data_IF_648024759931
#
_entry.id   IF_648024759931
#
_cell.length_a   1.000
_cell.length_b   1.000
_cell.length_c   1.000
_cell.angle_alpha   90.00
_cell.angle_beta   90.00
_cell.angle_gamma   90.00
#
_symmetry.space_group_name_H-M   'P 1'
#
loop_
_entity.id
_entity.type
_entity.pdbx_description
1 polymer ?
#
# COMPACT_ATOMS: atom_id res chain seq x y z
N UNK A 1 -31.52 -8.84 28.75
CA UNK A 1 -31.22 -10.22 28.36
C UNK A 1 -29.82 -10.79 27.66
N UNK A 2 -28.92 -10.70 28.46
CA UNK A 2 -26.99 -10.78 28.26
C UNK A 2 -27.23 -11.69 27.42
N UNK A 3 -26.42 -11.99 26.00
CA UNK A 3 -26.18 -12.90 25.50
C UNK A 3 -25.44 -13.52 25.91
N UNK A 4 -25.37 -15.54 25.92
CA UNK A 4 -24.49 -16.39 26.73
C UNK A 4 -23.01 -16.20 26.38
N UNK A 5 -22.23 -16.43 27.24
CA UNK A 5 -20.87 -16.20 27.42
C UNK A 5 -19.98 -17.08 26.41
N UNK A 6 -20.51 -18.01 25.51
CA UNK A 6 -20.05 -19.05 25.16
C UNK A 6 -19.73 -18.52 23.12
N UNK A 7 -20.91 -17.37 23.09
CA UNK A 7 -20.68 -16.36 22.08
C UNK A 7 -19.51 -16.04 21.62
N UNK A 8 -18.62 -15.36 22.55
CA UNK A 8 -17.67 -14.53 22.26
C UNK A 8 -16.21 -14.99 21.78
N UNK A 9 -15.88 -16.45 21.88
CA UNK A 9 -14.45 -17.18 21.34
C UNK A 9 -14.85 -16.97 20.22
N UNK A 10 -16.06 -17.73 19.68
CA UNK A 10 -15.89 -18.07 18.00
C UNK A 10 -16.40 -16.66 17.05
N UNK A 11 -16.91 -15.64 18.00
CA UNK A 11 -16.71 -14.42 17.35
C UNK A 11 -15.56 -13.73 16.73
N UNK A 12 -14.73 -13.87 17.93
CA UNK A 12 -13.20 -13.23 17.68
C UNK A 12 -12.18 -14.27 16.79
N UNK A 13 -12.53 -15.19 16.47
CA UNK A 13 -11.84 -16.44 15.46
C UNK A 13 -12.09 -16.01 14.02
N UNK A 14 -13.49 -16.15 13.90
CA UNK A 14 -14.03 -15.57 13.17
C UNK A 14 -14.07 -14.13 12.77
N UNK A 15 -13.59 -13.10 12.96
CA UNK A 15 -13.04 -11.88 12.95
C UNK A 15 -11.63 -12.60 12.28
N UNK A 16 -10.79 -12.39 13.34
CA UNK A 16 -9.52 -12.56 12.50
C UNK A 16 -9.38 -13.64 11.70
N UNK A 17 -9.52 -14.59 11.16
CA UNK A 17 -9.94 -15.29 10.14
C UNK A 17 -10.06 -14.20 8.94
N UNK A 18 -11.11 -13.58 8.85
CA UNK A 18 -11.48 -12.38 8.16
C UNK A 18 -10.70 -11.80 7.60
N UNK A 19 -9.64 -10.59 8.89
CA UNK A 19 -8.73 -9.98 8.80
C UNK A 19 -7.41 -10.55 7.89
N UNK A 20 -7.17 -11.89 8.26
CA UNK A 20 -6.05 -12.54 7.46
C UNK A 20 -6.53 -12.88 5.46
N UNK A 21 -7.84 -13.43 5.94
CA UNK A 21 -7.96 -13.53 4.39
C UNK A 21 -8.63 -11.76 3.38
N UNK A 22 -8.33 -10.94 4.21
CA UNK A 22 -8.16 -9.66 3.78
C UNK A 22 -6.87 -9.17 3.67
N UNK A 23 -5.94 -9.33 4.54
CA UNK A 23 -4.23 -9.43 4.23
C UNK A 23 -3.96 -10.18 3.33
N UNK A 24 -4.44 -11.52 3.21
CA UNK A 24 -3.77 -12.11 1.91
C UNK A 24 -4.43 -11.52 0.07
N UNK A 25 -5.80 -11.06 0.52
CA UNK A 25 -6.16 -11.39 -1.06
C UNK A 25 -5.63 -9.52 -1.51
N UNK A 26 -5.11 -9.06 -0.18
CA UNK A 26 -4.61 -7.71 -0.85
C UNK A 26 -2.59 -7.65 -0.82
N UNK A 27 -2.31 -8.24 -0.16
CA UNK A 27 -0.79 -8.66 -0.65
C UNK A 27 -0.56 -9.15 -1.47
N UNK A 28 -1.33 -10.20 -2.01
CA UNK A 28 -1.29 -11.36 -2.96
C UNK A 28 -1.56 -10.13 -3.98
N UNK A 29 -2.37 -9.75 -4.32
CA UNK A 29 -3.09 -8.42 -5.40
C UNK A 29 -1.58 -7.66 -5.54
N UNK A 30 -0.59 -6.68 -4.57
CA UNK A 30 0.16 -5.96 -4.54
C UNK A 30 1.47 -6.83 -5.44
N UNK A 31 1.67 -8.33 -4.71
CA UNK A 31 2.51 -8.67 -5.57
C UNK A 31 2.38 -9.65 -6.55
N UNK A 32 0.98 -9.26 -7.16
CA UNK A 32 0.74 -9.92 -8.78
C UNK A 32 1.00 -8.32 -9.81
N UNK A 33 1.01 -6.97 -8.93
CA UNK A 33 1.13 -6.24 -9.68
C UNK A 33 2.68 -5.87 -10.09
N UNK A 34 3.18 -6.45 -8.99
CA UNK A 34 4.64 -5.89 -8.72
C UNK A 34 5.82 -6.37 -9.90
N UNK A 35 5.22 -7.41 -10.73
CA UNK A 35 6.15 -7.91 -11.70
C UNK A 35 6.23 -6.47 -12.96
N UNK A 36 4.83 -6.46 -13.08
CA UNK A 36 4.70 -5.59 -14.08
C UNK A 36 5.02 -3.91 -13.91
N UNK A 37 5.43 -3.87 -12.58
CA UNK A 37 6.33 -2.96 -12.49
C UNK A 37 8.02 -2.69 -12.66
N UNK A 38 8.48 -4.01 -11.73
CA UNK A 38 9.68 -4.08 -12.19
C UNK A 38 10.31 -4.23 -13.52
N UNK A 39 9.03 -4.89 -14.29
CA UNK A 39 9.62 -4.88 -15.80
C UNK A 39 8.98 -3.51 -16.52
N UNK A 40 8.61 -2.71 -15.97
CA UNK A 40 8.38 -1.11 -16.25
C UNK A 40 9.49 -0.77 -16.01
N UNK A 41 10.00 -0.68 -14.84
CA UNK A 41 11.17 0.07 -14.41
C UNK A 41 12.29 -0.14 -14.95
N UNK A 42 12.21 -1.44 -15.71
CA UNK A 42 13.85 -2.01 -16.18
C UNK A 42 13.89 -1.34 -17.19
N UNK A 43 12.59 -1.21 -18.27
CA UNK A 43 12.66 -0.87 -19.71
C UNK A 43 13.00 1.12 -19.70
N UNK A 44 12.55 1.55 -18.86
CA UNK A 44 12.67 2.80 -18.71
C UNK A 44 14.17 3.18 -17.73
N UNK A 45 15.15 1.99 -17.74
CA UNK A 45 16.15 2.34 -17.24
C UNK A 45 16.51 2.54 -15.83
N UNK A 46 15.72 2.52 -14.60
CA UNK A 46 15.77 2.45 -13.49
C UNK A 46 15.82 1.57 -12.97
N UNK A 47 16.22 0.10 -12.73
CA UNK A 47 16.91 -0.85 -11.93
C UNK A 47 16.78 -0.69 -10.34
N UNK A 48 16.92 0.85 -9.90
CA UNK A 48 16.46 0.76 -8.50
C UNK A 48 15.35 0.88 -8.17
N UNK A 49 14.41 0.70 -8.86
CA UNK A 49 13.37 1.04 -8.69
C UNK A 49 12.84 -0.19 -8.87
N UNK A 50 13.22 -1.21 -9.86
CA UNK A 50 12.64 -2.34 -9.63
C UNK A 50 13.61 -2.99 -8.91
N UNK A 51 14.53 -3.15 -8.27
CA UNK A 51 14.97 -3.99 -7.11
C UNK A 51 14.44 -3.14 -5.43
N UNK A 52 13.84 -1.87 -5.60
CA UNK A 52 12.96 -1.87 -4.62
C UNK A 52 12.02 -2.35 -4.95
N UNK A 53 10.77 -2.54 -5.92
CA UNK A 53 9.66 -3.22 -5.87
C UNK A 53 9.71 -4.64 -5.46
N UNK A 54 11.07 -5.05 -5.87
CA UNK A 54 11.20 -6.68 -5.93
C UNK A 54 11.31 -6.93 -4.16
N UNK A 55 12.15 -5.79 -3.38
CA UNK A 55 12.24 -5.80 -2.16
C UNK A 55 11.33 -6.10 -1.19
N UNK A 56 10.20 -5.18 -1.70
CA UNK A 56 9.28 -4.87 -1.77
C UNK A 56 7.85 -5.89 -1.19
N UNK A 57 7.65 -6.86 -2.33
CA UNK A 57 7.17 -8.01 -2.71
C UNK A 57 7.71 -8.92 -1.92
N UNK A 58 8.95 -9.36 -1.60
CA UNK A 58 9.38 -10.29 -0.48
C UNK A 58 9.06 -10.00 0.66
N UNK A 59 9.36 -8.76 0.94
CA UNK A 59 8.75 -8.04 2.46
C UNK A 59 7.50 -8.41 2.61
N UNK A 60 6.42 -8.25 1.81
CA UNK A 60 5.11 -8.57 2.11
C UNK A 60 4.86 -10.25 1.63
N UNK A 61 5.21 -10.91 0.99
CA UNK A 61 5.15 -12.23 1.04
C UNK A 61 5.98 -13.15 2.17
N UNK A 62 7.12 -12.51 2.65
CA UNK A 62 7.29 -13.02 3.77
C UNK A 62 6.42 -12.63 5.54
N UNK A 63 6.00 -11.46 5.30
CA UNK A 63 4.91 -11.12 6.39
C UNK A 63 3.48 -11.64 5.71
N UNK A 64 2.88 -12.49 4.46
CA UNK A 64 1.98 -12.81 4.78
C UNK A 64 2.36 -14.07 5.21
N UNK A 65 3.25 -14.92 4.93
CA UNK A 65 3.83 -16.47 5.32
C UNK A 65 3.96 -16.24 6.97
N UNK A 66 4.40 -15.48 7.60
CA UNK A 66 4.57 -15.24 8.78
C UNK A 66 3.06 -15.06 9.81
N UNK A 67 2.04 -14.60 9.31
CA UNK A 67 1.24 -14.12 9.88
C UNK A 67 0.27 -15.71 9.21
N UNK A 68 0.05 -16.35 8.40
CA UNK A 68 -0.69 -17.35 8.43
C UNK A 68 0.16 -18.53 8.93
N UNK A 69 1.38 -18.36 9.20
CA UNK A 69 1.91 -19.50 10.57
C UNK A 69 1.77 -18.80 11.59
N UNK A 70 0.52 -17.44 12.26
CA UNK A 70 0.21 -17.97 13.57
C UNK A 70 0.63 -16.27 13.94
N UNK A 71 1.49 -15.62 13.16
CA UNK A 71 2.34 -14.20 13.30
C UNK A 71 0.65 -13.13 13.36
N UNK A 72 1.13 -12.13 14.15
CA UNK A 72 0.08 -11.26 15.14
C UNK A 72 -0.72 -10.59 13.20
N UNK A 73 -1.71 -10.35 12.98
CA UNK A 73 -2.13 -9.73 11.85
C UNK A 73 -2.26 -8.11 11.91
N UNK A 74 -2.83 -7.86 13.00
CA UNK A 74 -2.43 -6.51 13.21
C UNK A 74 -0.75 -5.97 12.87
N UNK A 75 0.14 -6.38 13.27
CA UNK A 75 1.58 -6.28 13.23
C UNK A 75 1.70 -6.26 11.34
N UNK A 76 1.46 -7.13 11.08
CA UNK A 76 1.82 -8.17 9.92
C UNK A 76 0.36 -6.93 9.09
N UNK A 77 -0.58 -6.32 9.47
CA UNK A 77 -0.70 -5.03 8.84
C UNK A 77 0.37 -3.94 8.72
N UNK A 78 0.34 -3.47 9.98
CA UNK A 78 1.29 -1.79 9.72
C UNK A 78 2.28 -2.67 8.93
N UNK A 79 3.20 -3.82 8.94
CA UNK A 79 4.43 -4.07 8.66
C UNK A 79 3.84 -3.74 6.54
N UNK A 80 3.40 -4.62 6.65
CA UNK A 80 2.79 -4.44 4.86
C UNK A 80 2.66 -2.76 4.51
N UNK A 81 2.14 -2.19 4.95
CA UNK A 81 1.48 -0.86 4.71
C UNK A 81 2.61 0.30 4.87
N UNK A 82 3.45 0.07 6.13
CA UNK A 82 4.62 0.70 6.13
C UNK A 82 5.74 0.25 4.78
N UNK A 83 5.74 -0.99 4.64
CA UNK A 83 6.88 -1.48 2.99
C UNK A 83 6.32 -0.59 1.67
N UNK A 84 5.10 -0.82 1.73
CA UNK A 84 4.50 0.16 1.21
C UNK A 84 5.13 1.42 1.12
N UNK A 85 4.67 2.23 2.13
CA UNK A 85 4.97 3.48 2.43
C UNK A 85 6.35 3.90 1.89
N UNK A 86 7.21 3.21 2.67
CA UNK A 86 8.74 3.28 2.03
C UNK A 86 8.88 3.27 0.89
N UNK A 87 8.74 2.19 0.01
CA UNK A 87 8.44 2.10 -1.48
C UNK A 87 7.95 2.97 -2.31
N UNK A 88 6.87 3.75 -1.71
CA UNK A 88 6.40 5.21 -1.92
C UNK A 88 6.99 6.13 -2.51
N UNK A 89 7.77 6.61 -1.05
CA UNK A 89 8.48 7.79 -0.49
C UNK A 89 9.57 7.53 -1.46
N UNK A 90 10.43 6.19 -1.72
CA UNK A 90 11.45 6.02 -2.93
C UNK A 90 11.35 6.38 -4.16
N UNK A 91 10.00 5.39 -4.32
CA UNK A 91 9.41 5.71 -5.59
C UNK A 91 9.64 7.40 -6.30
N UNK A 92 8.93 8.31 -5.09
CA UNK A 92 7.94 9.44 -5.51
C UNK A 92 9.90 10.65 -5.51
N UNK A 93 10.50 9.84 -4.69
CA UNK A 93 11.88 10.72 -5.04
C UNK A 93 12.34 10.52 -6.22
N UNK A 94 12.30 9.14 -7.05
CA UNK A 94 13.07 8.85 -8.30
C UNK A 94 12.03 9.38 -9.78
N UNK A 95 10.63 9.61 -9.17
CA UNK A 95 9.88 10.13 -10.15
C UNK A 95 9.59 11.70 -10.51
N UNK A 96 9.93 12.61 -9.81
CA UNK A 96 9.83 14.17 -9.63
C UNK A 96 9.21 14.52 -8.35
N UNK A 97 8.59 14.00 -7.61
CA UNK A 97 7.93 14.28 -6.36
C UNK A 97 6.33 14.28 -6.69
N UNK A 98 6.17 15.70 -5.90
CA UNK A 98 4.65 15.57 -5.52
C UNK A 98 3.91 16.36 -6.92
N UNK A 99 4.75 16.71 -8.31
CA UNK A 99 4.10 16.89 -9.58
C UNK A 99 4.35 15.79 -10.64
N UNK A 100 4.38 14.40 -10.12
CA UNK A 100 4.17 13.46 -10.56
C UNK A 100 2.94 12.59 -10.67
N UNK A 101 2.42 11.77 -11.20
CA UNK A 101 1.08 11.45 -10.89
C UNK A 101 1.53 9.97 -10.20
N UNK A 102 2.92 9.44 -9.86
CA UNK A 102 3.14 8.55 -8.58
C UNK A 102 2.62 8.90 -7.72
N UNK A 103 2.39 10.08 -6.89
CA UNK A 103 2.40 10.41 -5.90
C UNK A 103 0.95 10.32 -5.51
N UNK A 104 -0.16 10.24 -6.60
CA UNK A 104 -1.45 9.84 -5.61
C UNK A 104 -1.34 8.32 -5.23
N UNK A 105 -0.09 7.73 -5.00
CA UNK A 105 -0.01 6.05 -4.70
C UNK A 105 -0.07 6.06 -3.09
N UNK A 106 0.25 7.37 -2.39
CA UNK A 106 0.83 7.60 -1.35
C UNK A 106 -0.94 7.67 -0.67
N UNK A 107 -1.85 7.72 -1.26
CA UNK A 107 -3.22 7.90 -1.00
C UNK A 107 -3.78 6.53 -0.49
N UNK A 108 -3.01 5.17 -1.04
CA UNK A 108 -3.76 4.16 -0.89
C UNK A 108 -2.66 3.63 0.43
N UNK A 109 -1.88 4.22 1.11
CA UNK A 109 -1.49 3.60 2.36
C UNK A 109 -2.35 4.24 3.85
N UNK A 110 -3.11 4.80 3.79
CA UNK A 110 -3.86 5.29 4.72
C UNK A 110 -5.11 4.20 4.72
N UNK A 111 -5.76 4.05 3.51
CA UNK A 111 -6.67 3.34 3.59
C UNK A 111 -6.30 1.76 3.59
N UNK A 112 -5.07 1.07 3.00
CA UNK A 112 -4.54 0.13 3.42
C UNK A 112 -4.27 -0.25 4.95
N UNK A 113 -3.91 1.11 6.15
CA UNK A 113 -3.91 0.56 7.10
C UNK A 113 -4.69 0.71 8.01
N UNK A 114 -5.97 1.51 7.42
CA UNK A 114 -7.41 1.36 7.84
C UNK A 114 -7.80 0.14 7.86
N UNK A 115 -7.80 -0.54 6.55
CA UNK A 115 -8.49 -2.18 6.08
C UNK A 115 -7.60 -3.12 6.92
N UNK A 116 -6.29 -3.14 6.93
CA UNK A 116 -5.43 -4.47 7.03
C UNK A 116 -5.61 -4.20 8.76
N UNK A 117 -5.87 -3.16 9.63
CA UNK A 117 -5.23 -2.99 11.16
C UNK A 117 -6.26 -2.02 12.13
N UNK A 118 -6.60 -1.34 11.92
CA UNK A 118 -7.84 -0.45 12.14
C UNK A 118 -8.04 0.98 11.68
N UNK A 119 -8.99 1.61 11.68
CA UNK A 119 -9.49 3.39 11.46
C UNK A 119 -8.09 4.35 12.04
N UNK A 120 -7.71 3.80 13.71
CA UNK A 120 -6.78 4.52 13.85
C UNK A 120 -5.74 4.78 13.51
N UNK A 121 -4.99 3.27 13.05
CA UNK A 121 -3.88 3.03 12.10
C UNK A 121 -3.64 4.13 10.89
N UNK A 122 -5.15 3.63 10.41
CA UNK A 122 -5.47 4.66 8.88
C UNK A 122 -5.01 6.08 9.35
N UNK A 123 -5.74 6.70 10.28
CA UNK A 123 -5.17 8.31 10.68
C UNK A 123 -3.84 8.48 10.99
N UNK A 124 -3.08 7.45 11.24
CA UNK A 124 -2.18 7.62 11.73
C UNK A 124 -1.26 7.78 10.49
N UNK A 125 -1.57 6.91 9.35
CA UNK A 125 -0.79 7.01 7.74
C UNK A 125 -1.43 8.08 7.27
N UNK A 126 -2.55 8.43 7.56
CA UNK A 126 -3.00 9.99 6.98
C UNK A 126 -2.25 11.25 7.49
N UNK A 127 -1.96 11.23 8.46
CA UNK A 127 -0.81 12.43 8.60
C UNK A 127 0.36 12.31 8.08
N UNK A 128 0.74 10.96 8.31
CA UNK A 128 2.32 10.82 8.14
C UNK A 128 2.27 11.27 6.31
N UNK A 129 1.43 10.81 5.64
CA UNK A 129 0.96 11.03 3.70
C UNK A 129 0.78 12.63 4.17
N UNK A 130 -0.27 13.23 4.66
CA UNK A 130 -0.07 14.27 4.98
C UNK A 130 1.30 15.67 4.94
N UNK A 131 2.24 15.02 6.17
CA UNK A 131 3.39 14.98 6.32
C UNK A 131 4.64 15.38 5.17
N UNK A 132 4.36 14.07 4.37
CA UNK A 132 5.00 13.74 3.32
C UNK A 132 4.72 14.67 1.96
N UNK A 133 3.52 14.94 1.99
CA UNK A 133 3.12 15.84 0.54
C UNK A 133 3.29 17.71 0.82
N UNK A 134 3.38 18.07 2.46
CA UNK A 134 4.23 19.23 2.56
C UNK A 134 5.37 19.34 2.09
N UNK A 135 6.04 18.53 2.71
CA UNK A 135 7.51 18.25 2.46
C UNK A 135 8.08 17.87 1.45
N UNK A 136 7.38 17.50 0.31
CA UNK A 136 7.62 17.07 -1.05
C UNK A 136 6.56 18.48 -1.68
N UNK A 137 6.07 19.29 -1.32
CA UNK A 137 5.93 20.72 -2.14
C UNK A 137 6.80 21.28 -1.95
N UNK A 138 7.12 21.64 -0.55
CA UNK A 138 8.47 22.83 -0.13
C UNK A 138 9.39 22.12 -0.37
N UNK A 139 9.70 20.91 -0.85
CA UNK A 139 11.12 20.86 -1.14
C UNK A 139 11.91 21.90 -2.04
N UNK A 140 11.30 21.75 -3.48
CA UNK A 140 11.42 23.15 -4.34
C UNK A 140 12.40 24.28 -3.97
N UNK A 141 11.57 24.79 -2.88
CA UNK A 141 11.60 26.22 -2.28
C UNK A 141 12.42 25.99 -1.51
N UNK A 142 12.90 25.33 -0.68
CA UNK A 142 14.81 24.85 -0.21
C UNK A 142 15.82 24.37 -1.02
N UNK A 143 15.33 24.42 -2.32
CA UNK A 143 16.64 24.21 -3.51
C UNK A 143 16.92 22.66 -3.60
N UNK A 144 15.76 21.27 -2.94
CA UNK A 144 15.90 20.24 -3.03
C UNK A 144 15.15 19.81 -4.35
N UNK A 145 15.96 19.76 -5.74
CA UNK A 145 15.36 19.17 -7.05
C UNK A 145 15.40 17.56 -6.60
N UNK A 146 13.91 17.06 -6.77
CA UNK A 146 14.07 15.54 -7.13
C UNK A 146 13.70 15.25 -8.19
N UNK A 147 14.90 14.53 -8.63
CA UNK A 147 15.37 13.93 -9.83
C UNK A 147 13.89 13.22 -10.78
N UNK A 148 13.67 13.37 -11.90
CA UNK A 148 12.93 12.37 -12.60
C UNK A 148 13.93 11.71 -13.24
N UNK A 149 14.13 10.46 -13.12
CA UNK A 149 14.71 9.40 -14.00
C UNK A 149 13.65 8.75 -15.02
N UNK A 150 12.63 8.87 -14.92
CA UNK A 150 11.94 8.72 -16.44
C UNK A 150 12.34 9.27 -17.59
N UNK A 151 12.51 8.44 -18.77
CA UNK A 151 12.57 9.44 -19.78
C UNK A 151 11.38 10.16 -20.45
N UNK A 152 11.94 11.23 -20.73
CA UNK A 152 10.69 12.58 -21.21
C UNK A 152 9.79 11.54 -21.94
N UNK A 153 10.12 10.81 -23.23
CA UNK A 153 9.33 10.38 -23.74
C UNK A 153 8.39 9.24 -23.18
N UNK A 154 9.03 8.86 -22.11
CA UNK A 154 7.57 7.79 -21.82
C UNK A 154 6.88 8.27 -20.69
N UNK A 155 6.80 9.35 -20.22
CA UNK A 155 6.30 10.42 -18.87
C UNK A 155 5.03 9.64 -18.93
N UNK A 156 4.17 10.52 -20.40
CA UNK A 156 3.35 10.32 -20.72
C UNK A 156 2.18 9.19 -20.29
N UNK A 157 2.83 7.86 -20.82
CA UNK A 157 2.47 6.32 -20.95
C UNK A 157 3.00 5.92 -19.41
N UNK A 158 3.62 6.64 -18.85
CA UNK A 158 3.71 5.78 -17.19
C UNK A 158 3.71 6.71 -16.23
N UNK A 159 2.56 7.86 -16.63
CA UNK A 159 1.50 8.87 -15.50
C UNK A 159 0.20 8.04 -15.78
N UNK A 160 0.06 7.51 -17.44
CA UNK A 160 -1.05 7.01 -17.05
C UNK A 160 -1.22 5.58 -16.78
N UNK A 161 0.07 4.98 -16.75
CA UNK A 161 -0.09 3.15 -16.36
C UNK A 161 -0.16 3.50 -14.45
N UNK A 162 0.61 4.50 -13.76
CA UNK A 162 0.26 4.78 -12.32
C UNK A 162 -1.15 5.12 -12.06
N UNK A 163 -1.95 6.21 -13.18
CA UNK A 163 -3.38 6.30 -12.60
C UNK A 163 -4.20 5.06 -12.61
N UNK A 164 -4.06 4.63 -14.23
CA UNK A 164 -5.08 3.29 -13.98
C UNK A 164 -5.05 2.54 -13.15
N UNK A 165 -3.48 1.95 -12.50
CA UNK A 165 -3.07 0.78 -11.43
C UNK A 165 -3.50 1.19 -9.80
N UNK A 166 -3.65 2.85 -9.57
CA UNK A 166 -3.48 3.46 -8.04
C UNK A 166 -5.25 3.37 -8.57
N UNK A 167 -6.11 3.79 -9.58
CA UNK A 167 -8.02 3.69 -9.59
C UNK A 167 -7.89 2.30 -9.12
N UNK A 168 -7.43 0.90 -9.72
CA UNK A 168 -7.32 -0.95 -9.83
C UNK A 168 -7.40 -1.00 -8.23
N UNK A 169 -5.81 -0.30 -7.42
CA UNK A 169 -5.44 -0.74 -6.39
C UNK A 169 -6.93 0.04 -5.49
N UNK A 170 -6.88 1.24 -5.60
CA UNK A 170 -8.08 1.39 -4.94
C UNK A 170 -9.89 0.76 -4.71
N UNK A 171 -9.95 0.42 -6.11
CA UNK A 171 -10.97 -0.30 -6.28
C UNK A 171 -11.56 -1.54 -5.75
N UNK A 172 -9.74 -2.20 -5.80
CA UNK A 172 -9.77 -3.88 -4.94
C UNK A 172 -10.11 -3.53 -3.28
N UNK A 173 -9.78 -2.22 -2.77
CA UNK A 173 -9.66 -1.85 -1.16
C UNK A 173 -10.90 -1.83 -0.78
N UNK A 174 -11.51 -1.07 -1.87
CA UNK A 174 -13.20 -0.84 -1.77
C UNK A 174 -13.98 -2.08 -1.57
N UNK A 175 -13.69 -2.79 -2.60
CA UNK A 175 -14.59 -4.04 -2.46
C UNK A 175 -14.25 -5.02 -1.29
N UNK A 176 -12.35 -5.05 -0.98
CA UNK A 176 -12.31 -6.17 0.27
C UNK A 176 -13.32 -4.75 1.29
N UNK A 177 -12.86 -3.97 1.49
CA UNK A 177 -13.81 -2.96 2.74
C UNK A 177 -15.23 -3.32 2.61
N UNK A 178 -16.00 -3.13 1.40
CA UNK A 178 -17.81 -3.69 1.19
C UNK A 178 -17.60 -4.80 1.61
N UNK A 179 -17.08 -6.33 1.11
CA UNK A 179 -16.75 -7.35 1.86
C UNK A 179 -16.58 -7.57 3.35
N UNK A 180 -15.46 -6.96 4.05
CA UNK A 180 -15.83 -7.16 5.42
C UNK A 180 -17.34 -5.96 5.83
N UNK A 181 -17.91 -5.00 5.61
CA UNK A 181 -19.08 -4.56 6.09
C UNK A 181 -20.40 -5.55 6.18
N UNK A 182 -20.36 -6.34 4.77
CA UNK A 182 -21.71 -6.97 4.32
C UNK A 182 -22.24 -7.84 5.58
N UNK A 183 -21.19 -7.95 6.60
CA UNK A 183 -21.40 -9.27 7.76
C UNK A 183 -21.09 -8.39 9.01
N UNK A 184 -20.89 -7.16 9.12
CA UNK A 184 -21.25 -6.46 10.19
C UNK A 184 -22.43 -5.87 11.22
N UNK A 185 -23.24 -5.90 9.85
CA UNK A 185 -24.73 -5.72 10.06
C UNK A 185 -25.53 -6.89 9.88
#
# INVERSE_FOLDING_TARGET
MTPPLQSKPKLLLAQEGRRVKVLTVVTLFFCGMGPLFIFRYYQMGIPSLSAAVLVAMLLGGLTLVWVRKGGSVDKGGVLVTSVLLVLLIYSNLCSGGIGDPNFGWLYVVPILGALLVSAFVGWVFTGVVFVLAVLFWLAPEYGFEIPNYIPPELRREQSLANRLSSILAIGVMLAALAGQQKYSR
#
